data_IF_167497678405
#
_entry.id   IF_167497678405
#
_cell.length_a   1.000
_cell.length_b   1.000
_cell.length_c   1.000
_cell.angle_alpha   90.00
_cell.angle_beta   90.00
_cell.angle_gamma   90.00
#
_symmetry.space_group_name_H-M   'P 1'
#
loop_
_entity.id
_entity.type
_entity.pdbx_description
1 polymer ?
#
# COMPACT_ATOMS: atom_id res chain seq x y z
N UNK A 1 -3.26 -3.61 -10.14
CA UNK A 1 -3.58 -3.01 -8.87
C UNK A 1 -4.37 -3.87 -7.77
N UNK A 2 -4.46 -3.86 -6.64
CA UNK A 2 -5.16 -5.02 -5.80
C UNK A 2 -5.83 -3.82 -5.16
N UNK A 3 -7.41 -4.13 -5.50
CA UNK A 3 -8.21 -3.24 -4.90
C UNK A 3 -9.52 -4.20 -4.01
N UNK A 4 -10.15 -3.51 -3.20
CA UNK A 4 -10.56 -3.54 -1.95
C UNK A 4 -11.29 -5.19 -2.49
N UNK A 5 -12.37 -5.05 -3.90
CA UNK A 5 -12.77 -6.49 -4.02
C UNK A 5 -11.71 -7.79 -3.98
N UNK A 6 -10.56 -7.21 -5.00
CA UNK A 6 -9.98 -8.31 -5.18
C UNK A 6 -9.62 -9.43 -3.63
N UNK A 7 -8.80 -7.96 -2.81
CA UNK A 7 -8.59 -8.67 -1.42
C UNK A 7 -9.73 -9.48 -1.18
N UNK A 8 -10.84 -9.23 -0.71
CA UNK A 8 -11.49 -9.91 -0.08
C UNK A 8 -11.98 -10.85 -0.46
N UNK A 9 -12.36 -11.33 -2.03
CA UNK A 9 -11.96 -12.85 -2.52
C UNK A 9 -10.88 -13.58 -2.56
N UNK A 10 -9.69 -12.79 -2.33
CA UNK A 10 -8.75 -13.45 -1.92
C UNK A 10 -8.60 -14.12 -1.12
N UNK A 11 -8.84 -13.51 0.36
CA UNK A 11 -8.97 -13.95 1.55
C UNK A 11 -10.14 -14.75 1.08
N UNK A 12 -11.27 -14.61 1.12
CA UNK A 12 -12.25 -15.72 1.17
C UNK A 12 -12.16 -17.26 0.72
N UNK A 13 -10.99 -17.02 -1.38
CA UNK A 13 -10.60 -18.26 -1.18
C UNK A 13 -9.77 -19.44 -0.76
N UNK A 14 -8.65 -18.49 0.11
CA UNK A 14 -7.21 -19.05 0.91
C UNK A 14 -8.09 -19.65 2.31
N UNK A 15 -8.96 -18.76 2.99
CA UNK A 15 -8.93 -19.14 4.17
C UNK A 15 -10.15 -18.96 4.82
N UNK A 16 -10.65 -19.55 5.72
CA UNK A 16 -11.59 -19.62 7.03
C UNK A 16 -12.36 -18.42 7.41
N UNK A 17 -13.36 -18.00 7.42
CA UNK A 17 -13.57 -16.40 7.95
C UNK A 17 -13.43 -16.62 9.34
N UNK A 18 -13.09 -17.47 10.40
CA UNK A 18 -12.47 -17.68 11.32
C UNK A 18 -11.14 -17.20 11.96
N UNK A 19 -10.40 -17.94 10.86
CA UNK A 19 -8.52 -17.89 10.65
C UNK A 19 -8.50 -16.69 11.25
N UNK A 20 -7.10 -16.64 12.28
CA UNK A 20 -6.69 -15.58 12.54
C UNK A 20 -5.30 -15.24 11.56
N UNK A 21 -5.63 -14.09 11.35
CA UNK A 21 -3.83 -13.91 10.35
C UNK A 21 -3.49 -12.86 10.94
N UNK A 22 -2.41 -12.25 10.52
CA UNK A 22 -1.82 -11.46 10.58
C UNK A 22 -1.84 -9.94 9.32
N UNK A 23 -1.81 -8.96 9.46
CA UNK A 23 -1.50 -8.39 7.75
C UNK A 23 -1.17 -6.38 8.10
N UNK A 24 -0.93 -6.51 6.63
CA UNK A 24 -0.28 -4.55 6.85
C UNK A 24 -1.27 -4.59 5.73
N UNK A 25 -2.32 -2.81 5.86
CA UNK A 25 -2.93 -2.27 4.72
C UNK A 25 -2.79 -0.70 4.39
N UNK A 26 -2.05 -0.80 3.46
CA UNK A 26 -1.95 0.65 3.07
C UNK A 26 -2.42 1.04 2.02
N UNK A 27 -3.24 2.68 2.57
CA UNK A 27 -4.39 3.13 1.59
C UNK A 27 -4.08 4.38 0.56
N UNK A 28 -4.76 4.86 -0.23
CA UNK A 28 -4.68 6.21 -0.78
C UNK A 28 -4.76 7.21 0.27
N UNK A 29 -5.35 6.94 1.37
CA UNK A 29 -5.69 7.82 2.39
C UNK A 29 -4.41 8.41 3.44
N UNK A 30 -3.65 6.88 3.45
CA UNK A 30 -2.50 6.84 4.20
C UNK A 30 -1.46 7.43 3.45
N UNK A 31 -0.83 7.45 2.00
CA UNK A 31 -0.08 7.92 1.54
C UNK A 31 0.08 9.43 0.97
N UNK A 32 -1.66 10.31 1.00
CA UNK A 32 -1.45 11.36 1.13
C UNK A 32 -1.50 11.49 2.22
N UNK A 33 -1.70 11.21 3.83
CA UNK A 33 -1.49 12.01 4.57
C UNK A 33 -0.03 11.90 4.67
N UNK A 34 0.92 10.80 4.59
CA UNK A 34 2.31 10.36 4.39
C UNK A 34 3.14 11.88 3.72
N UNK A 35 2.32 12.07 2.62
CA UNK A 35 3.06 13.02 1.55
C UNK A 35 2.56 14.21 2.29
N UNK A 36 1.93 14.66 2.51
CA UNK A 36 1.31 15.83 3.27
C UNK A 36 2.36 16.50 4.56
N UNK A 37 2.73 15.42 5.29
CA UNK A 37 4.12 15.53 6.23
C UNK A 37 5.04 15.65 5.57
N UNK A 38 5.15 15.25 4.56
CA UNK A 38 6.51 15.82 4.09
C UNK A 38 6.73 16.29 3.22
N UNK A 39 5.50 17.45 3.20
CA UNK A 39 5.07 18.68 1.75
C UNK A 39 5.38 18.62 0.89
N UNK A 40 4.99 16.93 0.40
CA UNK A 40 4.64 16.95 -1.08
C UNK A 40 3.10 16.98 -1.44
N UNK A 41 3.24 17.55 -2.48
CA UNK A 41 1.57 17.36 -3.18
C UNK A 41 1.69 16.39 -3.98
N UNK A 42 0.65 15.12 -3.93
CA UNK A 42 0.36 14.18 -4.24
C UNK A 42 -1.10 13.93 -5.29
N UNK A 43 -1.27 13.78 -5.98
CA UNK A 43 -2.49 13.48 -6.55
C UNK A 43 -3.18 12.37 -6.11
N UNK A 44 -4.63 12.04 -6.37
CA UNK A 44 -5.20 10.59 -5.50
C UNK A 44 -4.41 9.49 -6.87
N UNK A 45 -4.36 9.95 -8.26
CA UNK A 45 -3.86 9.20 -9.27
C UNK A 45 -2.46 8.78 -8.88
N UNK A 46 -1.44 9.93 -8.67
CA UNK A 46 -0.26 9.34 -8.12
C UNK A 46 0.05 8.59 -6.53
N UNK A 47 -1.25 8.72 -5.89
CA UNK A 47 -1.32 8.10 -4.51
C UNK A 47 -1.47 6.55 -5.08
N UNK A 48 -2.14 6.47 -6.39
CA UNK A 48 -2.29 5.03 -6.41
C UNK A 48 -1.72 4.09 -6.91
N UNK A 49 -0.62 5.42 -7.67
CA UNK A 49 0.49 4.41 -8.28
C UNK A 49 1.88 4.10 -7.50
N UNK A 50 1.66 4.66 -6.36
CA UNK A 50 2.42 4.87 -5.29
C UNK A 50 2.13 3.62 -4.60
N UNK A 51 0.78 3.36 -4.61
CA UNK A 51 0.45 1.89 -4.06
C UNK A 51 0.71 1.28 -4.77
N UNK A 52 1.12 1.15 -6.01
CA UNK A 52 1.20 -0.12 -7.05
C UNK A 52 2.47 -0.36 -6.75
N UNK A 53 3.41 0.91 -6.62
CA UNK A 53 5.02 0.48 -6.75
C UNK A 53 5.36 -0.17 -5.46
N UNK A 54 4.76 0.43 -3.83
CA UNK A 54 5.01 -0.32 -3.15
C UNK A 54 4.52 -2.13 -3.00
N UNK A 55 3.70 -2.12 -3.56
CA UNK A 55 3.22 -3.44 -3.62
C UNK A 55 4.08 -4.49 -4.54
N UNK A 56 4.57 -4.09 -5.53
CA UNK A 56 5.21 -4.66 -6.40
C UNK A 56 6.87 -4.62 -6.23
N UNK A 57 6.81 -3.82 -5.12
CA UNK A 57 8.48 -3.81 -4.82
C UNK A 57 8.43 -4.67 -3.17
N UNK A 58 7.72 -4.89 -2.90
CA UNK A 58 7.37 -5.61 -1.70
C UNK A 58 8.60 -6.91 -1.62
N UNK A 59 8.86 -6.61 -0.18
CA UNK A 59 10.58 -7.78 0.68
C UNK A 59 9.92 -8.40 1.68
N UNK A 60 9.43 -9.70 1.50
CA UNK A 60 9.14 -10.14 2.44
C UNK A 60 10.29 -10.41 3.86
N UNK A 61 11.34 -9.81 3.57
CA UNK A 61 12.26 -9.88 4.60
C UNK A 61 12.12 -8.61 5.22
N UNK A 62 11.65 -7.25 4.64
CA UNK A 62 11.70 -5.73 5.11
C UNK A 62 9.85 -5.86 5.42
N UNK A 63 9.26 -6.44 5.07
CA UNK A 63 7.73 -5.46 5.05
C UNK A 63 7.52 -4.43 4.45
N UNK A 64 6.16 -3.87 4.62
CA UNK A 64 5.71 -2.55 4.39
C UNK A 64 5.58 -2.05 5.41
N UNK A 65 6.24 -0.59 5.64
CA UNK A 65 6.79 0.06 6.57
C UNK A 65 7.00 1.54 6.08
N UNK A 66 7.08 2.43 6.52
CA UNK A 66 6.93 4.29 6.38
C UNK A 66 7.99 4.47 5.65
N UNK A 67 9.74 3.53 5.66
CA UNK A 67 10.51 3.47 4.36
C UNK A 67 9.92 2.82 3.29
N UNK A 68 9.34 1.86 3.11
CA UNK A 68 8.82 1.71 2.00
C UNK A 68 8.09 2.30 1.28
N UNK A 69 7.04 3.22 1.98
CA UNK A 69 6.18 4.18 1.54
C UNK A 69 6.93 5.55 1.37
N UNK A 70 7.75 5.97 1.48
CA UNK A 70 8.33 7.21 1.34
C UNK A 70 9.49 7.01 0.06
N UNK A 71 10.01 5.56 0.18
CA UNK A 71 10.39 5.10 -1.09
C UNK A 71 9.94 5.18 -2.35
N UNK A 72 8.60 4.80 -2.34
CA UNK A 72 7.90 4.60 -2.90
C UNK A 72 7.34 5.88 -3.56
N UNK A 73 7.16 6.83 -2.63
CA UNK A 73 6.94 7.92 -3.12
C UNK A 73 7.64 8.72 -3.82
N UNK A 74 9.20 8.64 -3.30
CA UNK A 74 10.16 9.46 -3.84
C UNK A 74 10.28 8.85 -5.52
N UNK A 75 9.93 7.57 -5.45
CA UNK A 75 10.06 7.03 -6.99
C UNK A 75 8.90 7.04 -8.00
N UNK A 76 7.46 7.64 -7.49
CA UNK A 76 6.97 8.20 -8.23
C UNK A 76 6.19 9.51 -8.53
N UNK A 77 7.16 10.41 -7.43
CA UNK A 77 7.38 12.14 -8.08
C UNK A 77 8.55 12.59 -7.99
N UNK A 78 9.46 12.14 -8.01
CA UNK A 78 11.24 12.59 -8.23
C UNK A 78 11.44 11.09 -9.29
#
# INVERSE_FOLDING_TARGET
>A
MTTVRELIRALQNNNELDDVIAFELWSVDDVMERAGEREIEVTREEAEMILEDMQHHHDCNYGMNWQALDNAIDSVVF
#
